data_IF_144210076897
#
_entry.id   IF_144210076897
#
_cell.length_a   1.000
_cell.length_b   1.000
_cell.length_c   1.000
_cell.angle_alpha   90.00
_cell.angle_beta   90.00
_cell.angle_gamma   90.00
#
_symmetry.space_group_name_H-M   'P 1'
#
loop_
_entity.id
_entity.type
_entity.pdbx_description
1 polymer ?
#
# COMPACT_ATOMS: atom_id res chain seq x y z
N UNK A 1 -18.01 -3.87 -5.69
CA UNK A 1 -18.56 -2.92 -4.91
C UNK A 1 -20.14 -3.77 -4.43
N UNK A 2 -20.18 -3.47 -2.95
CA UNK A 2 -21.84 -3.99 -2.58
C UNK A 2 -21.94 -3.16 -1.39
N UNK A 3 -22.93 -3.08 -0.72
CA UNK A 3 -23.69 -2.31 0.21
C UNK A 3 -22.72 -3.35 1.61
N UNK A 4 -22.96 -3.06 2.62
CA UNK A 4 -22.37 -3.29 3.87
C UNK A 4 -24.16 -3.39 4.75
N UNK A 5 -24.15 -4.44 5.46
CA UNK A 5 -25.08 -4.45 6.68
C UNK A 5 -25.28 -3.42 7.01
N UNK A 6 -26.75 -2.89 6.87
CA UNK A 6 -27.76 -1.44 7.79
C UNK A 6 -27.03 -1.36 9.39
N UNK A 7 -26.53 -0.51 9.59
CA UNK A 7 -26.17 -0.53 10.98
C UNK A 7 -27.16 0.88 11.62
N UNK A 8 -27.80 0.10 12.63
CA UNK A 8 -28.49 1.21 13.46
C UNK A 8 -27.71 2.17 14.38
N UNK A 9 -27.95 3.04 14.09
CA UNK A 9 -26.81 4.31 15.14
C UNK A 9 -27.25 3.72 16.48
N UNK A 10 -26.71 3.49 17.20
CA UNK A 10 -26.53 3.78 18.93
C UNK A 10 -25.49 4.75 19.17
N UNK A 11 -26.23 5.60 19.97
CA UNK A 11 -25.24 7.05 20.74
C UNK A 11 -24.33 6.16 21.61
N UNK A 12 -24.67 4.68 21.96
CA UNK A 12 -24.15 4.30 22.97
C UNK A 12 -22.52 3.25 22.82
N UNK A 13 -22.86 2.91 22.01
CA UNK A 13 -22.07 2.08 20.65
C UNK A 13 -21.02 3.45 19.76
N UNK A 14 -19.41 3.43 20.30
CA UNK A 14 -18.61 4.06 19.71
C UNK A 14 -18.39 3.46 18.74
N UNK A 15 -18.33 2.79 17.73
CA UNK A 15 -17.86 2.09 16.95
C UNK A 15 -18.55 1.01 16.12
N UNK A 16 -18.67 0.70 15.02
CA UNK A 16 -19.51 -0.70 14.49
C UNK A 16 -18.60 -1.42 13.59
N UNK A 17 -18.19 -2.55 13.63
CA UNK A 17 -17.94 -3.40 13.04
C UNK A 17 -19.01 -3.36 11.19
N UNK A 18 -17.91 -3.09 10.45
CA UNK A 18 -18.39 -3.36 9.24
C UNK A 18 -18.74 -5.05 8.22
N UNK A 19 -19.93 -4.87 7.74
CA UNK A 19 -20.01 -6.44 6.73
C UNK A 19 -20.64 -6.25 5.99
N UNK A 20 -19.84 -7.17 4.70
CA UNK A 20 -20.72 -6.99 3.20
C UNK A 20 -21.60 -8.01 3.62
N UNK A 21 -23.01 -7.07 3.00
CA UNK A 21 -23.94 -7.80 3.12
C UNK A 21 -24.45 -9.01 2.39
N UNK A 22 -24.70 -9.78 2.76
CA UNK A 22 -25.01 -11.52 2.39
C UNK A 22 -23.62 -12.01 1.84
N UNK A 23 -22.50 -11.88 2.47
CA UNK A 23 -21.53 -12.65 2.30
C UNK A 23 -21.33 -12.92 3.37
N UNK A 24 -20.60 -14.25 3.47
CA UNK A 24 -20.02 -15.02 4.61
C UNK A 24 -19.07 -13.99 5.14
N UNK A 25 -18.42 -13.84 6.70
CA UNK A 25 -17.53 -13.25 7.01
C UNK A 25 -16.37 -13.64 6.85
N UNK A 26 -16.17 -15.05 6.50
CA UNK A 26 -14.68 -15.82 6.11
C UNK A 26 -14.57 -15.57 4.56
N UNK A 27 -15.20 -15.04 3.87
CA UNK A 27 -15.42 -14.53 2.51
C UNK A 27 -15.09 -13.28 2.23
N UNK A 28 -15.02 -12.19 3.37
CA UNK A 28 -15.28 -10.78 3.19
C UNK A 28 -14.45 -10.50 3.86
N UNK A 29 -13.61 -8.83 3.29
CA UNK A 29 -13.05 -8.48 4.10
C UNK A 29 -12.97 -7.00 3.13
N UNK A 30 -13.24 -5.77 4.54
CA UNK A 30 -13.91 -4.45 3.78
C UNK A 30 -12.34 -3.62 3.02
N UNK A 31 -12.47 -3.64 2.05
CA UNK A 31 -11.13 -3.00 1.47
C UNK A 31 -11.23 -1.05 1.38
N UNK A 32 -12.39 -0.71 1.14
CA UNK A 32 -12.65 0.68 0.91
C UNK A 32 -13.98 1.01 1.19
N UNK A 33 -14.75 2.14 2.34
CA UNK A 33 -15.78 2.67 2.52
C UNK A 33 -16.03 3.81 1.30
N UNK A 34 -16.92 3.92 0.40
CA UNK A 34 -16.99 4.25 -0.70
C UNK A 34 -18.20 5.63 -0.40
N UNK A 35 -18.96 5.44 0.07
CA UNK A 35 -20.07 6.53 0.96
C UNK A 35 -21.10 5.93 1.86
N UNK A 36 -21.30 7.32 3.08
CA UNK A 36 -21.69 6.69 3.85
C UNK A 36 -23.33 7.67 4.37
N UNK A 37 -24.32 7.23 4.16
CA UNK A 37 -25.53 7.60 4.60
C UNK A 37 -26.37 7.39 5.46
N UNK A 38 -27.37 8.43 6.39
CA UNK A 38 -27.81 8.40 7.53
C UNK A 38 -29.47 8.34 6.78
N UNK A 39 -30.09 7.40 7.36
CA UNK A 39 -31.73 7.37 6.85
C UNK A 39 -32.53 7.34 8.29
N UNK A 40 -33.12 8.14 8.45
CA UNK A 40 -34.37 8.32 8.97
C UNK A 40 -35.79 7.75 8.76
N UNK A 41 -36.19 7.32 9.46
CA UNK A 41 -37.72 6.62 9.63
C UNK A 41 -38.60 7.71 9.14
N UNK A 42 -39.28 8.18 8.66
CA UNK A 42 -40.29 8.67 8.20
C UNK A 42 -39.83 10.36 7.36
N UNK A 43 -38.54 10.22 7.42
CA UNK A 43 -37.91 11.54 6.62
C UNK A 43 -37.06 10.92 5.22
N UNK A 44 -37.42 11.92 3.93
CA UNK A 44 -36.75 12.33 2.76
C UNK A 44 -35.44 12.34 2.59
N UNK A 45 -35.46 13.41 3.75
CA UNK A 45 -33.75 13.44 3.90
C UNK A 45 -32.83 13.13 4.14
N UNK A 46 -31.92 12.39 3.12
CA UNK A 46 -31.05 11.34 3.82
C UNK A 46 -30.03 12.33 3.93
N UNK A 47 -29.13 11.96 4.98
CA UNK A 47 -27.99 12.69 5.58
C UNK A 47 -26.73 12.07 5.18
N UNK A 48 -25.74 13.07 4.38
CA UNK A 48 -24.73 12.29 3.99
C UNK A 48 -23.44 12.56 5.09
N UNK A 49 -22.44 11.53 5.32
CA UNK A 49 -21.24 11.88 6.27
C UNK A 49 -20.20 11.74 5.21
N UNK A 50 -19.19 12.74 5.07
CA UNK A 50 -18.20 12.65 4.50
C UNK A 50 -16.88 11.81 5.26
N UNK A 51 -15.77 11.62 4.56
CA UNK A 51 -14.98 10.82 5.50
C UNK A 51 -13.82 11.82 6.22
N UNK A 52 -13.44 11.46 7.72
CA UNK A 52 -12.51 13.01 8.67
C UNK A 52 -11.71 13.61 7.35
N UNK A 53 -11.27 12.64 6.74
CA UNK A 53 -9.40 13.11 6.19
C UNK A 53 -10.10 13.89 4.77
N UNK A 54 -11.02 13.51 4.65
CA UNK A 54 -11.44 14.64 3.57
C UNK A 54 -11.01 15.67 3.83
N UNK A 55 -11.28 16.39 5.02
CA UNK A 55 -10.79 17.80 5.26
C UNK A 55 -12.36 18.79 5.07
N UNK A 56 -13.21 18.13 4.48
CA UNK A 56 -14.67 18.95 4.05
C UNK A 56 -15.54 19.60 5.07
N UNK A 57 -15.04 18.71 6.01
CA UNK A 57 -16.11 19.09 7.40
C UNK A 57 -15.30 20.66 7.90
N UNK A 58 -13.79 21.17 7.92
CA UNK A 58 -13.76 22.11 7.82
C UNK A 58 -14.26 23.35 7.24
N UNK A 59 -15.07 23.69 6.50
CA UNK A 59 -15.95 24.60 5.93
C UNK A 59 -17.19 24.26 6.68
N UNK A 60 -17.82 23.30 6.62
CA UNK A 60 -19.49 22.93 7.49
C UNK A 60 -20.00 23.71 8.33
N UNK A 61 -18.94 24.49 9.12
CA UNK A 61 -19.66 24.42 10.47
C UNK A 61 -19.81 24.09 11.44
N UNK A 62 -20.49 24.15 12.53
CA UNK A 62 -20.79 23.71 13.86
C UNK A 62 -21.89 22.68 13.93
N UNK A 63 -22.61 21.90 12.27
CA UNK A 63 -23.21 20.62 12.01
C UNK A 63 -22.68 19.96 11.44
N UNK A 64 -21.12 19.84 11.00
CA UNK A 64 -20.20 18.83 10.61
C UNK A 64 -20.68 17.50 10.99
N UNK A 65 -20.73 16.10 10.75
CA UNK A 65 -20.42 15.29 10.93
C UNK A 65 -20.08 14.24 9.87
N UNK A 66 -19.14 13.79 10.18
CA UNK A 66 -18.10 12.48 9.42
C UNK A 66 -17.67 11.43 9.86
N UNK A 67 -17.60 10.59 9.00
CA UNK A 67 -16.99 9.25 9.42
C UNK A 67 -15.61 9.37 9.85
N UNK A 68 -14.91 8.02 10.43
CA UNK A 68 -13.88 7.66 10.59
C UNK A 68 -14.10 6.39 10.59
N UNK A 69 -12.47 5.35 10.16
CA UNK A 69 -12.56 4.60 10.13
C UNK A 69 -11.27 3.64 10.74
N UNK A 70 -11.05 2.71 11.85
CA UNK A 70 -10.50 1.86 12.36
C UNK A 70 -10.02 0.51 11.59
N UNK A 71 -9.16 0.11 11.65
CA UNK A 71 -8.43 -0.99 11.18
C UNK A 71 -8.20 -1.58 11.95
N UNK A 72 -8.69 -2.73 12.43
CA UNK A 72 -7.41 -4.07 13.40
C UNK A 72 -7.18 -4.89 12.76
N UNK A 73 -6.50 -5.74 13.71
CA UNK A 73 -6.48 -7.54 12.99
C UNK A 73 -7.24 -8.46 13.73
N UNK A 74 -8.00 -9.14 12.70
CA UNK A 74 -8.95 -9.78 12.92
C UNK A 74 -8.72 -11.14 14.47
N UNK A 75 -9.23 -11.32 15.30
CA UNK A 75 -8.64 -12.55 16.26
C UNK A 75 -9.00 -13.82 15.59
N UNK A 76 -9.89 -14.08 14.30
CA UNK A 76 -10.10 -15.22 13.86
C UNK A 76 -9.03 -15.40 13.15
N UNK A 77 -8.19 -14.74 12.16
CA UNK A 77 -7.48 -15.09 11.36
C UNK A 77 -6.47 -13.75 10.80
N UNK A 78 -5.34 -13.98 9.80
CA UNK A 78 -4.82 -12.83 9.64
C UNK A 78 -5.17 -11.44 9.17
N UNK A 79 -6.72 -11.92 9.09
CA UNK A 79 -7.98 -10.74 8.73
C UNK A 79 -7.74 -9.26 9.44
N UNK A 80 -7.80 -8.53 8.05
CA UNK A 80 -8.35 -7.11 8.74
C UNK A 80 -9.86 -6.31 8.98
N UNK A 81 -10.28 -6.36 9.78
CA UNK A 81 -11.53 -6.25 10.43
C UNK A 81 -11.44 -4.44 10.03
N UNK A 82 -12.57 -3.87 10.16
CA UNK A 82 -12.94 -2.40 9.84
C UNK A 82 -14.26 -1.71 10.65
N UNK A 83 -13.85 -0.70 11.31
CA UNK A 83 -14.65 -0.15 12.07
C UNK A 83 -14.93 0.90 11.80
N UNK A 84 -16.61 1.25 12.00
CA UNK A 84 -17.06 2.95 11.20
C UNK A 84 -16.92 3.45 12.58
N UNK A 85 -16.63 4.96 12.77
CA UNK A 85 -17.36 5.75 13.65
C UNK A 85 -17.98 6.50 13.47
N UNK A 86 -19.22 7.56 13.38
CA UNK A 86 -19.74 8.52 13.45
C UNK A 86 -19.05 9.49 14.42
N UNK A 87 -18.27 10.95 13.56
CA UNK A 87 -17.67 11.73 15.01
C UNK A 87 -18.39 12.90 14.63
N UNK A 88 -18.77 13.61 15.46
CA UNK A 88 -18.97 15.18 15.65
C UNK A 88 -18.27 16.45 16.42
N UNK A 89 -17.88 17.14 15.94
CA UNK A 89 -16.92 18.62 16.82
C UNK A 89 -17.40 18.51 18.05
N UNK A 90 -16.59 18.87 19.12
CA UNK A 90 -16.97 18.73 20.33
C UNK A 90 -17.85 19.59 20.83
N UNK A 91 -18.43 20.78 20.20
CA UNK A 91 -19.12 21.79 20.68
C UNK A 91 -20.53 21.01 20.39
N UNK A 92 -20.73 20.55 19.72
CA UNK A 92 -21.73 20.12 19.19
C UNK A 92 -22.35 18.85 19.99
N UNK A 93 -23.71 19.13 20.60
CA UNK A 93 -24.33 18.13 21.44
C UNK A 93 -24.40 17.01 20.91
N UNK A 94 -24.35 15.98 21.33
CA UNK A 94 -24.61 14.41 20.66
C UNK A 94 -26.00 14.23 20.28
N UNK A 95 -26.52 14.03 19.25
CA UNK A 95 -27.45 13.98 18.49
C UNK A 95 -27.97 12.42 18.75
N UNK A 96 -29.12 12.55 19.79
CA UNK A 96 -29.77 11.28 19.76
C UNK A 96 -31.09 11.04 18.86
N UNK A 97 -30.75 11.24 18.09
CA UNK A 97 -31.56 10.59 16.84
C UNK A 97 -31.43 9.55 16.29
N UNK A 98 -32.58 8.20 16.54
CA UNK A 98 -32.22 7.19 15.29
C UNK A 98 -32.59 7.28 14.25
N UNK A 99 -31.24 7.11 13.35
CA UNK A 99 -30.95 6.68 12.11
C UNK A 99 -30.12 5.27 11.61
N UNK A 100 -30.28 4.97 10.57
CA UNK A 100 -29.88 3.96 10.17
C UNK A 100 -28.97 4.13 9.30
N UNK A 101 -27.20 4.00 9.06
CA UNK A 101 -26.59 3.83 8.59
C UNK A 101 -26.53 2.82 7.24
N UNK A 102 -26.64 3.48 6.35
CA UNK A 102 -26.59 2.82 4.70
C UNK A 102 -25.16 3.27 4.33
N UNK A 103 -24.40 1.96 3.85
CA UNK A 103 -23.07 1.97 3.65
C UNK A 103 -22.62 1.29 2.08
N UNK A 104 -22.24 1.82 1.87
CA UNK A 104 -21.48 1.06 0.50
C UNK A 104 -19.99 1.38 0.49
N UNK A 105 -19.52 -0.33 0.41
CA UNK A 105 -18.03 -0.59 0.47
C UNK A 105 -17.64 -1.47 -1.00
N UNK A 106 -16.42 -1.16 -1.32
CA UNK A 106 -15.43 -2.06 -2.05
C UNK A 106 -14.88 -3.59 -0.74
N UNK A 107 -15.21 -4.58 -1.02
CA UNK A 107 -14.93 -5.59 -0.24
C UNK A 107 -13.94 -6.31 -1.38
N UNK A 108 -13.24 -6.91 -0.79
CA UNK A 108 -12.52 -8.32 -1.48
C UNK A 108 -13.26 -9.72 -0.93
N UNK A 109 -12.43 -10.82 -1.73
CA UNK A 109 -12.79 -11.80 -0.96
C UNK A 109 -11.87 -12.38 0.18
N UNK A 110 -11.16 -11.90 1.06
CA UNK A 110 -10.42 -12.16 2.17
C UNK A 110 -9.45 -13.49 1.59
N UNK A 111 -9.51 -14.92 2.43
CA UNK A 111 -8.89 -15.61 2.00
C UNK A 111 -9.55 -16.74 0.91
N UNK A 112 -10.44 -16.81 0.44
CA UNK A 112 -10.99 -17.30 -0.59
C UNK A 112 -10.17 -17.80 -1.52
N UNK A 113 -9.43 -16.47 -2.38
CA UNK A 113 -8.40 -16.81 -3.45
C UNK A 113 -7.11 -17.85 -3.13
N UNK A 114 -6.91 -17.69 -2.09
CA UNK A 114 -5.81 -18.78 -1.44
C UNK A 114 -6.43 -20.27 -2.01
N UNK A 115 -7.49 -20.61 -2.18
CA UNK A 115 -7.75 -21.65 -2.05
C UNK A 115 -7.99 -22.22 -3.85
N UNK A 116 -7.60 -21.12 -4.44
CA UNK A 116 -7.70 -21.45 -5.90
C UNK A 116 -6.42 -22.14 -6.61
N UNK A 117 -6.33 -23.39 -7.54
CA UNK A 117 -5.14 -23.99 -7.85
C UNK A 117 -5.21 -23.41 -9.19
N UNK A 118 -3.80 -23.78 -10.05
CA UNK A 118 -3.24 -23.76 -11.46
C UNK A 118 -4.86 -24.37 -11.69
N UNK A 119 -5.41 -23.00 -12.79
CA UNK A 119 -6.62 -23.78 -13.96
C UNK A 119 -7.72 -23.54 -13.44
N UNK A 120 -8.24 -23.19 -12.36
CA UNK A 120 -9.33 -23.43 -11.90
C UNK A 120 -10.14 -22.10 -11.89
N UNK A 121 -9.16 -21.07 -12.65
CA UNK A 121 -10.02 -19.85 -13.34
C UNK A 121 -10.19 -20.25 -14.30
N UNK A 122 -11.27 -20.36 -15.30
CA UNK A 122 -11.43 -21.29 -16.33
C UNK A 122 -12.44 -20.51 -17.05
N UNK A 123 -13.45 -19.85 -16.13
CA UNK A 123 -14.71 -19.24 -17.20
C UNK A 123 -14.26 -18.63 -17.49
N UNK A 124 -15.28 -18.55 -18.95
CA UNK A 124 -15.66 -17.40 -20.21
C UNK A 124 -16.06 -16.28 -19.72
N UNK A 125 -15.36 -15.16 -19.90
CA UNK A 125 -16.35 -13.88 -19.63
C UNK A 125 -17.43 -13.67 -20.46
N UNK A 126 -18.41 -13.31 -19.57
CA UNK A 126 -19.63 -12.84 -20.78
C UNK A 126 -19.02 -11.55 -21.75
N UNK A 127 -19.67 -11.92 -23.16
CA UNK A 127 -19.30 -10.92 -24.19
C UNK A 127 -18.17 -11.24 -25.21
N UNK A 128 -17.65 -12.32 -24.85
CA UNK A 128 -16.55 -12.96 -25.81
C UNK A 128 -16.89 -13.35 -27.14
N UNK A 129 -16.76 -12.83 -28.74
CA UNK A 129 -17.67 -13.58 -29.52
C UNK A 129 -16.92 -14.86 -29.93
N UNK A 130 -15.90 -15.13 -29.47
CA UNK A 130 -15.21 -16.88 -29.93
C UNK A 130 -14.91 -17.54 -28.78
N UNK A 131 -15.31 -18.86 -29.09
CA UNK A 131 -14.75 -19.37 -27.83
C UNK A 131 -13.49 -19.76 -27.37
N UNK A 132 -12.45 -19.16 -26.48
CA UNK A 132 -11.45 -19.62 -26.35
C UNK A 132 -10.89 -19.98 -24.88
N UNK A 133 -10.69 -20.89 -24.97
CA UNK A 133 -10.37 -21.49 -23.20
C UNK A 133 -9.63 -20.75 -22.48
N UNK A 134 -10.07 -19.98 -21.21
CA UNK A 134 -9.33 -19.49 -20.36
C UNK A 134 -8.93 -20.42 -19.37
N UNK A 135 -7.85 -19.44 -18.91
CA UNK A 135 -6.80 -20.11 -17.71
C UNK A 135 -5.88 -19.37 -16.86
N UNK A 136 -5.57 -19.59 -15.45
CA UNK A 136 -4.84 -18.59 -14.49
C UNK A 136 -3.73 -19.11 -15.66
N UNK A 137 -2.24 -18.71 -15.80
CA UNK A 137 -0.99 -18.73 -16.40
C UNK A 137 -0.26 -19.11 -14.81
N UNK A 138 -0.92 -18.59 -13.99
CA UNK A 138 0.34 -18.36 -12.49
C UNK A 138 -1.21 -18.92 -12.02
N UNK A 139 -0.39 -20.01 -10.43
CA UNK A 139 -1.07 -19.52 -8.97
C UNK A 139 -1.75 -18.20 -8.87
N UNK A 140 -2.97 -17.97 -8.01
CA UNK A 140 -3.23 -17.07 -7.66
C UNK A 140 -2.67 -16.44 -6.57
N UNK A 141 -2.06 -14.95 -6.58
CA UNK A 141 -1.38 -14.87 -4.89
C UNK A 141 -2.26 -14.54 -3.62
N UNK A 142 -1.26 -14.84 -2.63
CA UNK A 142 -2.05 -14.68 -1.83
C UNK A 142 -2.33 -13.84 -1.00
N UNK A 143 -3.35 -13.35 -0.42
CA UNK A 143 -3.55 -11.84 -0.12
C UNK A 143 -2.54 -11.51 0.92
N UNK A 144 -1.82 -10.33 0.63
CA UNK A 144 -1.01 -9.31 1.51
C UNK A 144 -1.19 -8.76 1.72
N UNK A 145 -0.91 -8.61 3.25
CA UNK A 145 -2.23 -7.42 4.34
C UNK A 145 -0.75 -7.02 4.71
N UNK A 146 -0.88 -5.66 4.84
CA UNK A 146 -0.03 -4.20 6.02
C UNK A 146 -0.16 -5.01 7.36
N UNK A 147 0.30 -4.95 8.24
CA UNK A 147 0.78 -4.82 9.54
C UNK A 147 -0.11 -3.32 9.87
N UNK A 148 -1.39 -3.75 10.96
CA UNK A 148 -1.98 -2.60 11.38
C UNK A 148 -1.43 -1.96 12.60
N UNK A 149 -2.35 -0.81 12.81
CA UNK A 149 -1.58 -0.01 14.21
C UNK A 149 -0.08 0.53 14.29
N UNK A 150 0.52 0.24 15.17
CA UNK A 150 1.41 1.81 15.79
C UNK A 150 2.69 0.94 14.87
N UNK A 151 2.75 0.02 14.29
CA UNK A 151 3.98 -0.76 13.46
C UNK A 151 4.23 0.16 12.45
N UNK A 152 2.97 0.14 11.75
CA UNK A 152 2.57 0.89 9.87
C UNK A 152 2.97 2.45 10.22
N UNK A 153 2.64 2.80 11.20
CA UNK A 153 2.94 4.41 11.88
C UNK A 153 4.52 4.36 11.93
N UNK A 154 5.31 3.60 12.57
CA UNK A 154 6.51 3.74 12.92
C UNK A 154 7.06 3.45 11.39
N UNK A 155 6.68 2.24 10.40
CA UNK A 155 7.61 2.00 9.03
C UNK A 155 7.51 3.36 8.05
N UNK A 156 6.39 3.86 8.20
CA UNK A 156 6.21 5.52 7.71
C UNK A 156 6.61 6.19 7.86
N UNK A 157 7.10 6.43 9.36
CA UNK A 157 7.90 7.91 9.88
C UNK A 157 9.08 7.55 9.48
N UNK A 158 9.70 6.30 9.97
CA UNK A 158 11.31 6.20 9.14
C UNK A 158 11.53 6.47 7.87
N UNK A 159 10.32 5.64 7.05
CA UNK A 159 10.46 6.31 5.52
C UNK A 159 10.14 7.66 4.97
N UNK A 160 9.77 8.42 5.64
CA UNK A 160 9.34 10.16 4.96
C UNK A 160 10.41 10.69 5.91
N UNK A 161 10.82 10.27 6.77
CA UNK A 161 12.54 10.79 7.30
C UNK A 161 14.10 10.49 6.78
N UNK A 162 13.90 9.78 5.41
CA UNK A 162 15.04 9.63 4.69
C UNK A 162 15.44 10.57 3.73
N UNK A 163 16.73 10.78 3.75
CA UNK A 163 17.22 11.65 3.27
C UNK A 163 17.84 11.14 1.87
N UNK A 164 18.61 11.44 0.89
CA UNK A 164 19.43 11.24 0.20
C UNK A 164 21.08 10.46 0.67
N UNK A 165 21.20 11.44 1.66
CA UNK A 165 23.06 11.66 2.48
C UNK A 165 22.42 9.92 3.42
N UNK A 166 21.27 9.74 3.82
CA UNK A 166 20.79 8.85 4.84
C UNK A 166 21.08 7.04 4.10
N UNK A 167 20.45 7.19 2.73
CA UNK A 167 20.36 6.39 1.82
C UNK A 167 21.92 5.71 1.17
N UNK A 168 22.67 6.45 1.54
CA UNK A 168 24.24 6.18 1.14
C UNK A 168 25.00 5.03 2.32
N UNK A 169 24.20 4.83 3.89
CA UNK A 169 24.50 4.39 4.21
C UNK A 169 23.98 2.81 3.81
N UNK A 170 24.61 1.57 3.84
CA UNK A 170 23.91 0.38 3.57
C UNK A 170 23.10 -0.21 4.78
N UNK A 171 23.65 0.25 6.13
CA UNK A 171 22.48 -0.30 7.06
C UNK A 171 21.17 0.27 6.86
N UNK A 172 21.25 1.87 6.71
CA UNK A 172 20.09 2.32 6.75
C UNK A 172 19.25 1.70 4.84
N UNK A 173 19.93 1.66 3.77
CA UNK A 173 19.34 1.23 2.64
C UNK A 173 18.48 -0.02 3.10
N UNK A 174 19.46 -0.93 3.60
CA UNK A 174 18.67 -2.38 4.32
C UNK A 174 17.77 -2.46 5.50
N UNK A 175 17.55 -1.40 6.17
CA UNK A 175 16.49 -1.09 6.75
C UNK A 175 15.45 -0.55 5.72
N UNK A 176 15.72 0.42 5.06
CA UNK A 176 14.56 0.93 4.73
C UNK A 176 13.78 0.05 3.57
N UNK A 177 14.46 -0.95 2.86
CA UNK A 177 13.71 -2.04 2.36
C UNK A 177 12.76 -2.66 2.96
N UNK A 178 13.74 -3.48 4.18
CA UNK A 178 12.68 -4.03 5.30
C UNK A 178 11.66 -4.02 5.67
N UNK A 179 11.31 -2.44 5.76
CA UNK A 179 9.76 -1.84 5.95
C UNK A 179 8.75 -2.62 4.76
N UNK A 180 9.50 -2.78 3.67
CA UNK A 180 8.12 -3.55 2.71
C UNK A 180 8.10 -4.52 2.35
N UNK A 181 8.99 -5.50 3.17
CA UNK A 181 8.61 -6.83 3.53
C UNK A 181 7.70 -7.63 4.02
N UNK A 182 6.37 -7.29 3.51
CA UNK A 182 5.43 -7.34 3.92
C UNK A 182 5.36 -8.99 3.85
N UNK A 183 5.67 -9.92 2.49
CA UNK A 183 5.69 -11.09 2.60
C UNK A 183 5.93 -12.06 3.79
N UNK A 184 6.99 -11.55 4.49
CA UNK A 184 7.34 -12.27 5.60
C UNK A 184 6.33 -12.69 6.81
N UNK A 185 5.11 -12.32 6.68
CA UNK A 185 4.43 -12.48 7.41
C UNK A 185 3.19 -13.47 6.45
N UNK A 186 3.41 -13.76 5.43
CA UNK A 186 2.38 -14.59 5.27
C UNK A 186 3.05 -16.26 4.24
N UNK A 187 4.12 -15.66 3.87
CA UNK A 187 5.18 -16.74 3.44
C UNK A 187 6.92 -16.58 3.91
N UNK A 188 7.23 -17.86 5.16
CA UNK A 188 8.40 -17.78 5.55
C UNK A 188 9.41 -17.88 4.08
N UNK A 189 8.73 -18.81 3.26
CA UNK A 189 9.89 -18.73 2.00
C UNK A 189 10.20 -17.42 1.38
N UNK A 190 8.90 -16.97 1.03
CA UNK A 190 9.38 -15.77 0.43
C UNK A 190 10.03 -14.30 0.85
N UNK A 191 9.18 -14.16 2.09
CA UNK A 191 9.76 -13.72 3.48
C UNK A 191 11.27 -13.38 3.08
N UNK A 192 12.15 -14.74 3.44
CA UNK A 192 13.23 -15.20 3.48
C UNK A 192 13.95 -14.89 2.71
N UNK A 193 13.45 -14.81 1.18
CA UNK A 193 14.15 -14.55 -0.12
C UNK A 193 14.39 -13.66 -0.35
N UNK A 194 13.13 -12.66 -0.07
CA UNK A 194 13.42 -10.90 0.06
C UNK A 194 14.61 -10.56 1.30
N UNK A 195 14.55 -11.03 2.48
CA UNK A 195 15.62 -10.73 3.30
C UNK A 195 16.64 -11.04 2.62
N UNK A 196 16.91 -12.20 2.11
CA UNK A 196 18.41 -12.56 1.66
C UNK A 196 18.41 -11.48 0.51
N UNK A 197 17.93 -10.85 -0.54
CA UNK A 197 18.10 -10.22 -1.03
C UNK A 197 18.70 -8.47 -0.92
N UNK A 198 18.26 -8.55 0.61
CA UNK A 198 18.35 -7.31 1.48
C UNK A 198 19.76 -7.22 1.50
N UNK A 199 19.97 -8.83 2.54
CA UNK A 199 20.99 -9.02 3.01
C UNK A 199 22.57 -8.97 2.28
N UNK A 200 22.06 -9.54 0.65
CA UNK A 200 22.91 -9.51 -0.14
C UNK A 200 23.73 -7.71 -0.44
N UNK A 201 23.12 -6.83 0.27
CA UNK A 201 23.69 -5.54 0.01
C UNK A 201 24.99 -4.86 0.96
N UNK A 202 26.04 -5.10 0.31
CA UNK A 202 27.44 -5.05 1.12
C UNK A 202 27.90 -3.52 1.20
N UNK A 203 27.62 -3.37 -0.08
CA UNK A 203 28.41 -1.50 0.19
C UNK A 203 27.34 -0.57 -1.07
N UNK A 204 27.33 0.76 -0.27
CA UNK A 204 26.98 1.96 -0.81
C UNK A 204 27.79 2.97 -1.02
N UNK A 205 28.20 3.62 -2.06
CA UNK A 205 29.11 4.53 -2.58
C UNK A 205 28.50 5.51 -3.55
N UNK A 206 28.43 6.87 -3.01
CA UNK A 206 27.35 8.22 -3.70
C UNK A 206 28.43 8.82 -4.46
N UNK A 207 28.70 9.22 -5.31
CA UNK A 207 29.56 10.25 -6.05
C UNK A 207 29.47 11.65 -6.86
N UNK A 208 29.72 12.19 -6.46
CA UNK A 208 28.93 13.62 -7.63
C UNK A 208 29.26 13.31 -8.83
N UNK A 209 28.32 13.47 -9.90
CA UNK A 209 28.73 13.31 -11.12
C UNK A 209 28.04 14.19 -12.02
N UNK A 210 28.57 15.05 -13.29
CA UNK A 210 27.55 16.06 -13.95
C UNK A 210 27.33 15.43 -15.31
N UNK A 211 26.70 15.54 -15.91
CA UNK A 211 26.17 14.84 -17.17
C UNK A 211 25.13 16.10 -17.75
N UNK A 212 25.45 15.95 -19.37
CA UNK A 212 24.91 16.88 -20.10
C UNK A 212 23.47 16.32 -20.59
N UNK A 213 22.38 17.07 -20.41
CA UNK A 213 20.94 16.57 -20.35
C UNK A 213 20.34 17.35 -21.21
N UNK A 214 19.61 17.30 -22.54
CA UNK A 214 19.65 18.27 -23.50
C UNK A 214 20.62 19.38 -23.62
N UNK A 215 21.35 18.94 -23.49
CA UNK A 215 22.62 20.52 -23.96
C UNK A 215 22.65 21.72 -22.75
N UNK A 216 22.19 21.01 -21.39
CA UNK A 216 22.55 21.69 -20.12
C UNK A 216 23.27 20.84 -19.22
N UNK A 217 24.15 21.35 -18.49
CA UNK A 217 25.00 20.24 -17.31
C UNK A 217 23.72 20.53 -16.52
N UNK A 218 23.88 19.04 -15.91
CA UNK A 218 22.80 19.05 -14.67
C UNK A 218 23.73 17.88 -13.73
N UNK A 219 23.80 18.74 -12.72
CA UNK A 219 24.22 18.13 -11.37
C UNK A 219 24.01 16.75 -10.57
N UNK A 220 24.41 15.95 -9.90
CA UNK A 220 23.49 14.74 -9.66
C UNK A 220 24.25 14.02 -8.98
N UNK A 221 23.90 12.83 -8.61
CA UNK A 221 24.94 11.33 -8.16
C UNK A 221 24.71 10.28 -8.82
N UNK A 222 26.33 9.36 -8.92
CA UNK A 222 25.88 8.49 -9.43
C UNK A 222 25.95 7.51 -7.90
N UNK A 223 25.46 6.55 -8.04
CA UNK A 223 25.18 5.41 -6.87
C UNK A 223 25.95 4.34 -6.87
N UNK A 224 26.65 3.33 -6.36
CA UNK A 224 27.51 2.52 -7.13
C UNK A 224 27.14 1.60 -5.47
N UNK A 225 26.31 0.51 -5.98
CA UNK A 225 25.88 -0.44 -4.84
C UNK A 225 27.23 -1.79 -5.25
N UNK A 226 27.88 -2.04 -3.99
CA UNK A 226 27.95 -4.01 -4.41
C UNK A 226 27.08 -4.83 -3.59
N UNK A 227 26.51 -5.87 -4.29
CA UNK A 227 25.82 -6.77 -3.97
C UNK A 227 26.47 -8.14 -3.81
N UNK A 228 25.73 -9.36 -3.12
CA UNK A 228 26.58 -10.67 -3.24
C UNK A 228 25.88 -11.48 -4.09
N UNK A 229 25.72 -11.97 -5.26
CA UNK A 229 25.44 -12.75 -6.06
C UNK A 229 24.94 -14.00 -5.43
N UNK A 230 25.37 -14.28 -4.63
CA UNK A 230 24.82 -15.69 -3.80
C UNK A 230 23.43 -15.57 -3.22
N UNK A 231 22.87 -14.52 -3.07
CA UNK A 231 22.08 -13.91 -1.94
C UNK A 231 20.61 -13.55 -3.13
N UNK A 232 21.09 -13.14 -4.09
CA UNK A 232 20.47 -12.73 -5.18
C UNK A 232 19.11 -13.71 -6.28
N UNK A 233 19.79 -14.82 -6.21
CA UNK A 233 19.20 -15.89 -6.87
C UNK A 233 19.49 -15.97 -8.26
N UNK A 234 18.99 -15.36 -9.14
CA UNK A 234 19.43 -15.32 -10.40
C UNK A 234 19.86 -13.90 -11.17
N UNK A 235 20.81 -13.63 -12.12
CA UNK A 235 21.31 -12.55 -12.53
C UNK A 235 19.68 -11.70 -13.18
N UNK A 236 18.82 -12.12 -13.60
CA UNK A 236 17.60 -11.61 -14.33
C UNK A 236 16.84 -11.09 -12.80
N UNK A 237 16.93 -11.80 -11.45
CA UNK A 237 16.38 -11.02 -10.09
C UNK A 237 17.16 -10.29 -9.89
N UNK A 238 18.82 -10.02 -9.83
CA UNK A 238 19.91 -9.20 -9.54
C UNK A 238 19.67 -7.84 -10.60
N UNK A 239 19.13 -7.86 -11.82
CA UNK A 239 18.80 -6.95 -12.79
C UNK A 239 17.58 -6.28 -12.29
N UNK A 240 16.47 -7.05 -11.72
CA UNK A 240 15.18 -6.65 -11.47
C UNK A 240 15.24 -5.98 -10.39
N UNK A 241 16.20 -6.51 -8.95
CA UNK A 241 16.62 -5.61 -7.81
C UNK A 241 17.26 -4.32 -8.31
N UNK A 242 18.02 -4.03 -8.36
CA UNK A 242 18.53 -2.94 -9.60
C UNK A 242 17.50 -2.12 -10.14
N UNK A 243 16.86 -2.52 -10.74
CA UNK A 243 15.70 -1.82 -10.81
C UNK A 243 14.72 -1.07 -9.72
N UNK A 244 14.21 -1.64 -9.09
CA UNK A 244 13.93 -0.70 -7.57
C UNK A 244 14.88 -0.01 -7.07
N UNK A 245 16.00 0.04 -6.72
CA UNK A 245 16.87 0.21 -6.32
C UNK A 245 16.75 1.43 -7.24
N UNK A 246 16.67 1.75 -8.50
CA UNK A 246 16.93 3.04 -9.02
C UNK A 246 16.02 3.80 -9.57
N UNK A 247 14.91 3.21 -9.32
CA UNK A 247 13.39 3.73 -8.95
C UNK A 247 13.57 4.84 -7.80
N UNK A 248 13.83 3.82 -6.32
CA UNK A 248 14.25 4.37 -5.06
C UNK A 248 15.17 5.65 -5.08
N UNK A 249 16.06 5.31 -5.80
CA UNK A 249 17.12 6.87 -6.00
C UNK A 249 16.42 7.94 -6.82
N UNK A 250 15.69 7.42 -7.43
CA UNK A 250 14.89 8.71 -8.80
C UNK A 250 14.37 9.27 -8.02
N UNK A 251 13.62 8.75 -6.86
CA UNK A 251 12.33 9.31 -6.18
C UNK A 251 13.04 10.51 -5.17
N UNK A 252 14.37 10.40 -4.56
CA UNK A 252 14.71 11.03 -3.64
C UNK A 252 15.65 12.14 -4.15
N UNK A 253 15.81 11.97 -5.64
CA UNK A 253 16.29 13.32 -5.99
C UNK A 253 15.80 14.32 -6.24
N UNK A 254 16.03 15.57 -6.03
CA UNK A 254 15.02 17.28 -6.14
C UNK A 254 15.28 16.79 -7.54
N UNK A 255 14.13 17.70 -8.37
CA UNK A 255 13.65 18.10 -9.76
C UNK A 255 15.14 18.39 -10.92
N UNK A 256 15.68 19.57 -10.35
CA UNK A 256 17.02 19.90 -10.71
C UNK A 256 18.53 19.34 -10.74
N UNK A 257 17.92 18.13 -10.21
CA UNK A 257 19.29 17.07 -9.97
C UNK A 257 19.18 15.56 -10.59
N UNK A 258 20.11 14.88 -11.20
CA UNK A 258 20.01 13.53 -11.50
C UNK A 258 20.53 12.24 -10.43
N UNK A 259 19.90 11.23 -11.06
CA UNK A 259 20.42 10.15 -10.09
C UNK A 259 21.40 9.25 -11.08
N UNK A 260 22.02 8.48 -11.03
CA UNK A 260 22.64 7.64 -11.90
C UNK A 260 22.75 6.12 -10.89
N UNK A 261 22.01 4.63 -11.51
CA UNK A 261 22.55 3.48 -10.48
C UNK A 261 23.50 2.67 -11.47
N UNK A 262 25.02 2.31 -10.19
CA UNK A 262 25.47 1.40 -11.12
C UNK A 262 25.30 -0.31 -9.67
N UNK A 263 24.85 -1.00 -10.14
CA UNK A 263 24.90 -2.31 -9.12
C UNK A 263 26.44 -3.08 -9.91
N UNK A 264 26.75 -3.29 -9.05
CA UNK A 264 27.83 -4.55 -9.16
C UNK A 264 28.10 -5.78 -8.10
N UNK A 265 27.90 -6.99 -8.98
CA UNK A 265 28.04 -8.10 -8.23
C UNK A 265 29.71 -8.71 -8.05
N UNK A 266 28.91 -9.42 -6.73
CA UNK A 266 30.06 -9.72 -6.42
C UNK A 266 29.91 -11.45 -6.59
N UNK A 267 31.16 -12.40 -6.07
CA UNK A 267 32.57 -12.08 -6.89
C UNK A 267 32.52 -11.88 -8.42
N UNK A 268 31.44 -12.04 -9.46
CA UNK A 268 31.38 -11.94 -10.79
C UNK A 268 32.21 -10.98 -11.30
N UNK A 269 31.94 -9.39 -10.54
CA UNK A 269 32.57 -8.49 -11.18
C UNK A 269 31.74 -7.87 -12.45
N UNK A 270 30.41 -8.99 -12.57
CA UNK A 270 29.24 -8.37 -13.31
C UNK A 270 28.73 -7.02 -12.82
N UNK A 271 28.86 -5.53 -13.93
CA UNK A 271 27.95 -4.34 -13.82
C UNK A 271 27.12 -3.99 -14.83
N UNK A 272 25.96 -3.82 -13.80
CA UNK A 272 24.93 -3.23 -14.66
C UNK A 272 24.50 -1.80 -14.31
N UNK A 273 24.15 -1.17 -15.53
CA UNK A 273 24.02 0.49 -15.14
C UNK A 273 22.92 0.78 -15.85
N UNK A 274 22.25 1.97 -14.77
CA UNK A 274 20.90 2.76 -14.99
C UNK A 274 21.32 3.99 -15.95
N UNK A 275 20.71 4.41 -16.73
CA UNK A 275 20.61 5.39 -17.32
C UNK A 275 20.53 6.66 -16.09
N UNK A 276 20.64 7.67 -16.64
CA UNK A 276 20.72 8.66 -15.41
C UNK A 276 19.41 9.52 -15.64
N UNK A 277 18.06 9.83 -14.20
CA UNK A 277 16.93 9.61 -14.45
C UNK A 277 17.01 11.26 -13.51
N UNK A 278 16.19 12.12 -13.96
CA UNK A 278 16.04 13.62 -13.78
C UNK A 278 15.32 12.94 -11.81
N UNK A 279 15.52 13.78 -11.25
CA UNK A 279 14.58 13.67 -9.39
C UNK A 279 12.98 14.05 -10.06
N UNK A 280 12.47 13.56 -9.01
CA UNK A 280 10.73 13.32 -9.13
C UNK A 280 10.82 14.47 -8.36
N UNK A 281 10.78 14.95 -7.49
CA UNK A 281 10.76 15.51 -5.96
C UNK A 281 10.55 17.10 -6.20
N UNK A 282 9.24 17.25 -6.39
CA UNK A 282 9.21 18.57 -6.36
C UNK A 282 9.88 19.12 -5.33
N UNK A 283 10.41 20.63 -5.33
CA UNK A 283 11.19 21.35 -4.63
C UNK A 283 9.48 22.41 -3.87
N UNK A 284 9.63 21.99 -2.83
CA UNK A 284 8.68 22.85 -1.70
C UNK A 284 9.14 24.01 -1.54
#
# INVERSE_FOLDING_TARGET
ETSADPIKRDPRVYEHMLRAAGVRTSHMEIFEVTDVIGVRQGQVQRKQYPPFIAYTHANDGPQAAYYTLRHTASPLDDATDTYLSIVTPRDVAPSDIEEVLSIDVTATNRNLPSELQLGEISITPRGVSAPAPFRNITPVTNPTRAPVGSELHWRLLSHMGLSRTSLADPTVLRATLALYNFQKEISATLGRANELKIESIRSVRSEPVTRLLEGAPVRGARVRIEVEESRLGTVGEAFLFGCVLDELYAAHVALNSLAELHLALQPSKVEFKWPARNGQRSIL
#
